data_IF_626906493881
#
_entry.id   IF_626906493881
#
_cell.length_a   1.000
_cell.length_b   1.000
_cell.length_c   1.000
_cell.angle_alpha   90.00
_cell.angle_beta   90.00
_cell.angle_gamma   90.00
#
_symmetry.space_group_name_H-M   'P 1'
#
loop_
_entity.id
_entity.type
_entity.pdbx_description
1 polymer ?
#
# COMPACT_ATOMS: atom_id res chain seq x y z
N UNK A 1 -0.03 -19.79 -9.07
CA UNK A 1 -0.28 -18.84 -10.06
C UNK A 1 -0.71 -17.63 -9.39
N UNK A 2 0.49 -16.41 -10.16
CA UNK A 2 0.72 -15.49 -10.28
C UNK A 2 -1.24 -14.77 -11.00
N UNK A 3 -1.18 -13.80 -10.04
CA UNK A 3 -2.24 -13.29 -10.38
C UNK A 3 -2.08 -11.66 -10.33
N UNK A 4 -2.11 -11.04 -11.27
CA UNK A 4 -1.93 -9.64 -12.02
C UNK A 4 -3.07 -8.73 -11.46
N UNK A 5 -2.58 -7.51 -10.69
CA UNK A 5 -3.67 -6.51 -10.60
C UNK A 5 -3.38 -5.02 -11.04
N UNK A 6 -3.96 -4.37 -11.49
CA UNK A 6 -3.38 -2.89 -12.06
C UNK A 6 -3.23 -2.12 -11.04
N UNK A 7 -2.10 -1.17 -11.06
CA UNK A 7 -2.13 0.02 -10.81
C UNK A 7 -3.64 1.17 -11.10
N UNK A 8 -3.33 2.00 -10.07
CA UNK A 8 -4.30 3.16 -10.19
C UNK A 8 -3.95 3.63 -12.11
N UNK A 9 -5.10 4.69 -12.02
CA UNK A 9 -5.14 5.29 -14.05
C UNK A 9 -3.94 5.95 -13.67
N UNK A 10 -3.53 6.41 -12.71
CA UNK A 10 -2.27 7.58 -12.58
C UNK A 10 -0.86 6.91 -12.62
N UNK A 11 -0.84 5.29 -12.82
CA UNK A 11 0.05 4.56 -13.48
C UNK A 11 0.31 5.25 -14.99
N UNK A 12 1.94 5.04 -15.53
CA UNK A 12 1.60 5.51 -16.91
C UNK A 12 1.20 6.62 -17.44
N UNK A 13 0.92 7.41 -16.58
CA UNK A 13 0.51 8.98 -16.88
C UNK A 13 0.43 9.54 -18.44
N UNK A 14 1.27 9.68 -19.21
CA UNK A 14 2.18 9.90 -20.10
C UNK A 14 1.88 9.04 -21.39
N UNK A 15 1.33 7.66 -21.26
CA UNK A 15 1.17 6.36 -22.32
C UNK A 15 -0.12 6.49 -22.90
N UNK A 16 -1.07 7.02 -22.44
CA UNK A 16 -2.55 7.11 -23.32
C UNK A 16 -3.13 5.74 -22.67
N UNK A 17 -3.03 5.76 -21.45
CA UNK A 17 -4.45 4.83 -20.74
C UNK A 17 -3.16 3.44 -20.67
N UNK A 18 -2.19 3.33 -20.46
CA UNK A 18 -1.59 1.55 -20.41
C UNK A 18 -1.66 2.15 -18.61
N UNK A 19 -1.49 0.77 -17.80
CA UNK A 19 -1.27 0.68 -16.47
C UNK A 19 -0.53 0.00 -16.15
N UNK A 20 0.44 0.33 -14.98
CA UNK A 20 1.26 -1.14 -14.69
C UNK A 20 0.98 -2.26 -14.05
N UNK A 21 1.05 -2.88 -13.86
CA UNK A 21 0.31 -4.62 -13.40
C UNK A 21 1.82 -4.79 -12.32
N UNK A 22 0.86 -5.34 -11.01
CA UNK A 22 1.43 -6.20 -9.67
C UNK A 22 1.29 -7.40 -9.68
N UNK A 23 2.17 -8.45 -8.96
CA UNK A 23 1.20 -9.53 -8.46
C UNK A 23 -0.05 -9.18 -7.20
N UNK A 24 -0.88 -9.40 -7.56
CA UNK A 24 -1.75 -9.02 -6.29
C UNK A 24 -1.55 -9.89 -5.39
N UNK A 25 -0.41 -10.69 -4.45
CA UNK A 25 0.35 -11.43 -3.60
C UNK A 25 1.24 -11.00 -3.39
N UNK A 26 1.95 -9.64 -4.14
CA UNK A 26 3.16 -9.30 -3.38
C UNK A 26 2.81 -8.98 -2.31
N UNK A 27 3.58 -8.82 -0.92
CA UNK A 27 3.57 -8.21 0.07
C UNK A 27 4.20 -6.71 0.34
N UNK A 28 3.30 -6.12 0.80
CA UNK A 28 3.00 -4.42 0.69
C UNK A 28 4.39 -4.08 0.61
N UNK A 29 5.36 -4.56 1.56
CA UNK A 29 7.03 -4.36 1.58
C UNK A 29 7.43 -4.08 0.10
N UNK A 30 6.84 -5.39 -0.45
CA UNK A 30 7.40 -5.42 -2.03
C UNK A 30 7.36 -4.33 -3.14
N UNK A 31 5.99 -3.62 -2.59
CA UNK A 31 5.55 -2.81 -3.44
C UNK A 31 6.27 -1.66 -2.91
N UNK A 32 6.77 -1.67 -1.46
CA UNK A 32 7.12 -0.24 -0.99
C UNK A 32 8.64 -0.52 -1.63
N UNK A 33 9.34 -1.15 -1.87
CA UNK A 33 10.74 -1.22 -2.14
C UNK A 33 10.72 -1.34 -3.70
N UNK A 34 10.18 -1.85 -4.26
CA UNK A 34 10.42 -1.16 -5.85
C UNK A 34 9.61 0.16 -6.07
N UNK A 35 8.79 0.69 -5.38
CA UNK A 35 8.75 2.31 -5.58
C UNK A 35 9.51 2.77 -5.14
N UNK A 36 10.38 2.84 -3.92
CA UNK A 36 11.69 3.14 -3.50
C UNK A 36 12.49 2.82 -4.68
N UNK A 37 12.98 1.92 -4.95
CA UNK A 37 13.96 1.90 -6.30
C UNK A 37 13.55 2.55 -7.21
N UNK A 38 12.41 2.65 -7.97
CA UNK A 38 11.91 3.66 -8.70
C UNK A 38 12.35 5.27 -8.45
N UNK A 39 11.91 5.35 -7.39
CA UNK A 39 12.77 7.18 -7.14
C UNK A 39 14.11 6.98 -7.19
N UNK A 40 14.72 5.99 -6.22
CA UNK A 40 15.76 6.04 -6.63
C UNK A 40 16.79 6.24 -8.44
N UNK A 41 16.18 5.02 -9.15
CA UNK A 41 16.91 5.56 -10.76
C UNK A 41 16.37 6.88 -11.18
N UNK A 42 15.53 7.70 -10.82
CA UNK A 42 15.23 8.62 -11.13
C UNK A 42 15.99 9.56 -10.86
N UNK A 43 16.51 9.45 -9.82
CA UNK A 43 17.68 10.76 -8.91
C UNK A 43 19.04 10.43 -8.84
N UNK A 44 19.30 9.10 -9.47
CA UNK A 44 20.67 8.90 -10.55
C UNK A 44 20.64 9.36 -11.38
N UNK A 45 19.54 9.18 -12.41
CA UNK A 45 19.44 9.27 -13.66
C UNK A 45 19.32 10.88 -13.66
N UNK A 46 18.71 11.74 -12.63
CA UNK A 46 18.95 13.26 -12.73
C UNK A 46 20.53 13.48 -12.28
N UNK A 47 21.09 12.65 -11.74
CA UNK A 47 22.63 13.54 -11.06
C UNK A 47 23.44 12.84 -12.31
N UNK A 48 23.14 11.82 -13.21
CA UNK A 48 24.00 11.83 -14.69
C UNK A 48 24.09 12.78 -15.03
N UNK A 49 22.56 12.89 -15.76
CA UNK A 49 22.55 14.30 -16.56
C UNK A 49 22.74 15.43 -15.85
N UNK A 50 22.71 16.02 -15.18
CA UNK A 50 23.92 17.08 -14.36
C UNK A 50 25.13 17.29 -15.05
N UNK A 51 25.95 16.43 -15.38
CA UNK A 51 27.32 16.56 -16.08
C UNK A 51 27.10 16.54 -17.50
N UNK A 52 25.92 15.94 -18.03
CA UNK A 52 26.02 16.03 -19.39
C UNK A 52 25.04 16.98 -20.21
N UNK A 53 24.20 18.05 -18.80
CA UNK A 53 23.42 18.78 -19.46
C UNK A 53 23.71 20.19 -20.35
N UNK A 54 23.13 19.94 -20.95
CA UNK A 54 23.38 21.26 -22.35
C UNK A 54 21.90 21.68 -23.15
N UNK A 55 22.31 22.86 -22.85
CA UNK A 55 21.00 24.07 -24.30
C UNK A 55 20.57 23.29 -25.65
N UNK A 56 21.80 21.80 -25.70
CA UNK A 56 21.19 21.63 -26.90
C UNK A 56 20.74 20.19 -26.86
N UNK A 57 20.68 19.56 -25.88
CA UNK A 57 19.94 18.20 -25.64
C UNK A 57 18.71 18.54 -25.45
N UNK A 58 17.74 17.62 -26.36
CA UNK A 58 16.50 17.63 -26.40
C UNK A 58 15.72 16.48 -25.24
N UNK A 59 15.63 17.34 -24.14
CA UNK A 59 15.27 16.71 -22.52
C UNK A 59 13.70 16.08 -22.58
N UNK A 60 12.86 15.92 -23.78
CA UNK A 60 11.38 15.86 -23.74
C UNK A 60 11.24 13.91 -23.57
N UNK A 61 12.39 13.28 -23.99
CA UNK A 61 12.44 12.28 -23.33
C UNK A 61 12.45 11.32 -22.27
N UNK A 62 13.46 12.43 -21.57
CA UNK A 62 13.67 12.77 -20.08
C UNK A 62 12.65 12.81 -19.54
N UNK A 63 12.05 13.92 -19.98
CA UNK A 63 10.83 14.20 -18.83
C UNK A 63 10.02 13.23 -19.02
N UNK A 64 9.65 12.80 -20.34
CA UNK A 64 9.13 11.71 -20.27
C UNK A 64 9.47 10.47 -19.07
N UNK A 65 9.99 9.58 -19.85
CA UNK A 65 10.72 9.02 -18.75
C UNK A 65 10.53 9.47 -17.11
N UNK A 66 11.08 9.90 -16.39
CA UNK A 66 10.94 10.67 -15.26
C UNK A 66 9.32 10.70 -15.20
N UNK A 67 8.62 11.49 -15.52
CA UNK A 67 7.27 11.58 -15.26
C UNK A 67 6.56 9.86 -15.11
N UNK A 68 6.72 8.93 -16.14
CA UNK A 68 6.48 7.46 -16.19
C UNK A 68 7.05 6.89 -15.10
N UNK A 69 8.27 6.67 -14.75
CA UNK A 69 8.82 5.87 -13.55
C UNK A 69 8.31 6.76 -12.08
N UNK A 70 8.18 7.99 -12.08
CA UNK A 70 7.43 8.95 -10.99
C UNK A 70 6.23 8.25 -10.85
N UNK A 71 4.91 8.99 -11.59
CA UNK A 71 3.99 7.85 -11.69
C UNK A 71 3.71 6.58 -10.95
N UNK A 72 4.43 5.69 -11.75
CA UNK A 72 4.10 4.50 -11.41
C UNK A 72 4.93 4.32 -9.97
N UNK A 73 5.81 4.82 -9.12
CA UNK A 73 6.85 4.71 -7.71
C UNK A 73 5.48 5.08 -7.04
N UNK A 74 4.50 6.15 -7.50
CA UNK A 74 3.32 7.19 -6.96
C UNK A 74 2.35 6.24 -6.36
N UNK A 75 2.21 5.32 -7.61
CA UNK A 75 0.65 4.38 -7.44
C UNK A 75 1.26 3.35 -6.54
N UNK A 76 2.33 2.44 -6.86
CA UNK A 76 2.92 1.69 -6.26
C UNK A 76 2.76 1.74 -4.71
N UNK A 77 3.47 3.36 -4.13
CA UNK A 77 2.64 3.63 -2.72
C UNK A 77 1.62 3.99 -2.01
N UNK A 78 0.60 4.33 -3.49
CA UNK A 78 -0.73 4.26 -2.93
C UNK A 78 -1.47 3.27 -2.58
N UNK A 79 -0.74 1.94 -3.58
CA UNK A 79 -1.47 0.57 -2.89
C UNK A 79 -0.84 -0.04 -2.28
N UNK A 80 0.55 0.05 -1.76
CA UNK A 80 0.99 -0.31 -0.29
C UNK A 80 0.25 0.56 0.88
N UNK A 81 0.22 1.90 0.36
CA UNK A 81 -0.57 2.74 1.79
C UNK A 81 -2.15 2.07 2.29
N UNK A 82 -2.94 1.19 0.75
CA UNK A 82 -4.10 1.06 1.12
C UNK A 82 -3.73 -0.66 2.38
N UNK A 83 -3.11 -1.13 1.61
CA UNK A 83 -2.98 -2.33 2.46
C UNK A 83 -2.74 -2.03 4.21
N UNK A 84 -2.17 -1.10 4.44
CA UNK A 84 -1.49 -0.79 5.55
C UNK A 84 -2.97 -0.33 6.24
N UNK A 85 -3.83 0.62 6.10
CA UNK A 85 -4.99 1.12 6.37
C UNK A 85 -5.88 0.35 6.50
N UNK A 86 -5.96 -0.91 5.89
CA UNK A 86 -6.63 -1.90 6.02
C UNK A 86 -6.46 -2.74 6.77
N UNK A 87 -5.47 -3.30 7.56
CA UNK A 87 -4.59 -3.21 8.70
C UNK A 87 -5.16 -2.70 9.77
N UNK A 88 -4.96 -1.68 9.73
CA UNK A 88 -5.44 -1.07 11.18
C UNK A 88 -5.99 -0.59 11.46
N UNK A 89 -7.57 -1.01 10.32
CA UNK A 89 -8.95 -0.91 10.32
C UNK A 89 -9.45 -2.36 10.77
N UNK A 90 -9.11 -3.68 10.61
CA UNK A 90 -8.80 -5.09 10.85
C UNK A 90 -8.68 -4.95 12.30
N UNK A 91 -7.29 -4.34 12.46
CA UNK A 91 -6.47 -4.33 13.75
C UNK A 91 -7.81 -3.65 14.88
N UNK A 92 -8.18 -2.73 14.62
CA UNK A 92 -9.35 -1.95 15.53
C UNK A 92 -10.61 -2.95 15.77
N UNK A 93 -11.06 -3.27 14.74
CA UNK A 93 -12.39 -4.08 14.73
C UNK A 93 -11.70 -5.46 15.77
N UNK A 94 -10.49 -6.20 15.43
CA UNK A 94 -10.35 -7.35 16.58
C UNK A 94 -10.24 -7.28 17.73
N UNK A 95 -9.79 -5.50 17.93
CA UNK A 95 -9.78 -5.04 19.58
C UNK A 95 -11.22 -4.99 20.24
N UNK A 96 -12.03 -4.33 19.35
CA UNK A 96 -13.33 -4.35 19.61
C UNK A 96 -13.95 -5.74 20.23
N UNK A 97 -14.09 -6.66 18.68
CA UNK A 97 -14.50 -7.85 19.19
C UNK A 97 -13.84 -8.50 21.01
N UNK A 98 -12.62 -8.71 20.61
CA UNK A 98 -11.74 -8.90 22.26
C UNK A 98 -12.50 -8.12 23.64
N UNK A 99 -12.91 -7.38 23.11
CA UNK A 99 -13.43 -6.19 24.27
C UNK A 99 -15.31 -6.99 24.60
N UNK A 100 -16.09 -6.83 23.61
CA UNK A 100 -17.25 -7.36 23.53
C UNK A 100 -17.51 -8.99 24.37
N UNK A 101 -16.52 -9.59 23.89
CA UNK A 101 -15.99 -11.07 24.33
C UNK A 101 -15.74 -11.14 25.93
N UNK A 102 -14.72 -10.05 26.24
CA UNK A 102 -14.47 -10.47 27.44
C UNK A 102 -15.85 -9.47 28.87
N UNK A 103 -16.51 -8.95 27.92
CA UNK A 103 -17.94 -8.13 28.97
C UNK A 103 -18.82 -9.33 28.77
N UNK A 104 -19.36 -10.30 27.44
CA UNK A 104 -20.38 -11.19 27.74
C UNK A 104 -19.84 -12.38 28.67
N UNK A 105 -18.30 -13.12 28.42
CA UNK A 105 -17.98 -13.99 29.28
C UNK A 105 -17.97 -13.09 30.88
N UNK A 106 -17.98 -12.43 31.31
CA UNK A 106 -18.12 -11.65 32.70
C UNK A 106 -19.62 -11.45 32.81
N UNK A 107 -20.79 -11.10 32.03
CA UNK A 107 -22.01 -11.43 32.05
C UNK A 107 -22.67 -12.67 32.43
N UNK A 108 -22.31 -13.46 31.56
CA UNK A 108 -22.45 -15.12 31.13
C UNK A 108 -22.12 -15.55 32.87
N UNK A 109 -20.88 -15.18 33.38
CA UNK A 109 -20.23 -16.00 34.87
C UNK A 109 -20.59 -14.82 35.64
N UNK A 110 -21.32 -14.01 35.87
CA UNK A 110 -22.12 -13.50 37.17
C UNK A 110 -23.65 -14.28 36.71
N UNK A 111 -24.20 -14.60 35.96
CA UNK A 111 -25.76 -15.33 35.58
C UNK A 111 -25.65 -16.66 36.01
N UNK A 112 -24.49 -17.31 35.53
CA UNK A 112 -24.18 -18.73 36.39
C UNK A 112 -23.77 -18.47 37.94
N UNK A 113 -23.51 -17.32 38.66
CA UNK A 113 -23.13 -17.43 39.96
C UNK A 113 -24.34 -17.10 41.00
N UNK A 114 -25.18 -16.07 39.68
CA UNK A 114 -26.29 -15.80 40.63
C UNK A 114 -28.03 -17.10 40.72
N UNK A 115 -27.75 -17.63 39.60
CA UNK A 115 -28.97 -19.18 39.37
C UNK A 115 -28.11 -20.31 40.26
N UNK A 116 -26.88 -20.50 40.88
CA UNK A 116 -26.40 -21.38 41.84
C UNK A 116 -26.78 -20.99 43.10
N UNK A 117 -26.95 -19.62 43.76
CA UNK A 117 -27.64 -19.36 45.24
C UNK A 117 -29.25 -18.99 45.46
N UNK A 118 -30.07 -19.09 44.31
CA UNK A 118 -31.55 -19.84 44.30
C UNK A 118 -31.91 -20.32 44.47
N UNK A 119 -31.35 -21.56 44.26
CA UNK A 119 -31.66 -22.95 44.45
C UNK A 119 -31.08 -24.11 46.01
N UNK A 120 -30.59 -22.98 46.72
CA UNK A 120 -30.27 -23.73 48.04
C UNK A 120 -31.78 -22.87 49.09
#
# INVERSE_FOLDING_TARGET
>A
MHKFKALDNDSQMCSGGNVLFFDENARPSDLFECASYRIEAVAKLHNELSFVYTDKINNAPISDLTSIVLSDAVSMLRASYSNTRELETARKEIDQYKKTVATLSRELAAKCDDTTKEGE
#
